data_IF_337851489093
#
_entry.id   IF_337851489093
#
_cell.length_a   1.000
_cell.length_b   1.000
_cell.length_c   1.000
_cell.angle_alpha   90.00
_cell.angle_beta   90.00
_cell.angle_gamma   90.00
#
_symmetry.space_group_name_H-M   'P 1'
#
loop_
_entity.id
_entity.type
_entity.pdbx_description
1 polymer ?
#
# COMPACT_ATOMS: atom_id res chain seq x y z
N UNK A 1 29.02 0.08 21.01
CA UNK A 1 27.94 -0.52 20.04
C UNK A 1 26.82 0.04 20.84
N UNK A 2 26.48 1.30 21.03
CA UNK A 2 25.10 2.13 20.87
C UNK A 2 25.59 3.35 20.39
N UNK A 3 24.65 3.67 19.34
CA UNK A 3 24.44 4.22 18.43
C UNK A 3 24.52 3.37 16.83
N UNK A 4 24.64 2.48 16.20
CA UNK A 4 23.89 1.90 15.24
C UNK A 4 22.44 1.75 14.81
N UNK A 5 21.68 2.31 15.44
CA UNK A 5 20.41 2.39 15.46
C UNK A 5 19.77 4.33 14.86
N UNK A 6 21.04 5.34 15.21
CA UNK A 6 20.69 6.88 15.08
C UNK A 6 20.05 6.95 13.81
N UNK A 7 19.97 5.79 12.18
CA UNK A 7 19.78 5.91 11.10
C UNK A 7 18.67 5.75 11.53
N UNK A 8 18.01 5.62 12.57
CA UNK A 8 16.63 5.21 12.64
C UNK A 8 15.33 6.51 12.99
N UNK A 9 16.10 7.60 13.33
CA UNK A 9 14.75 8.45 13.57
C UNK A 9 14.35 9.53 12.36
N UNK A 10 12.68 8.85 11.60
CA UNK A 10 12.06 9.66 11.41
C UNK A 10 11.90 9.71 10.13
N UNK A 11 13.02 9.61 9.28
CA UNK A 11 13.60 10.24 7.66
C UNK A 11 13.38 8.79 6.41
N UNK A 12 15.00 7.72 7.56
CA UNK A 12 15.44 6.73 6.45
C UNK A 12 14.38 5.68 6.32
N UNK A 13 12.93 5.12 7.55
CA UNK A 13 12.95 4.45 7.56
C UNK A 13 11.39 3.92 6.08
N UNK A 14 11.04 5.44 5.95
CA UNK A 14 9.99 5.56 5.23
C UNK A 14 10.21 5.17 3.78
N UNK A 15 11.85 5.94 3.64
CA UNK A 15 12.03 5.71 1.56
C UNK A 15 12.96 5.59 0.90
N UNK A 16 13.61 4.36 2.22
CA UNK A 16 13.93 3.29 2.03
C UNK A 16 13.85 1.96 1.42
N UNK A 17 12.66 1.70 1.47
CA UNK A 17 12.01 0.34 1.30
C UNK A 17 11.41 0.96 -0.25
N UNK A 18 10.72 2.13 -1.09
CA UNK A 18 10.48 1.88 -1.95
C UNK A 18 11.82 1.66 -3.00
N UNK A 19 13.13 2.47 -2.31
CA UNK A 19 14.30 2.86 -3.01
C UNK A 19 15.05 1.05 -3.56
N UNK A 20 14.99 0.34 -2.43
CA UNK A 20 15.45 -1.03 -2.60
C UNK A 20 14.47 -1.57 -3.39
N UNK A 21 13.24 -1.55 -3.46
CA UNK A 21 12.11 -2.26 -3.88
C UNK A 21 12.06 -2.16 -5.52
N UNK A 22 12.24 -0.68 -5.69
CA UNK A 22 12.99 -0.09 -7.18
C UNK A 22 14.48 -0.64 -7.93
N UNK A 23 15.08 -0.69 -6.41
CA UNK A 23 16.26 -1.70 -7.04
C UNK A 23 17.58 -0.84 -6.72
N UNK A 24 17.85 0.66 -6.63
CA UNK A 24 18.58 1.31 -6.31
C UNK A 24 19.79 0.52 -4.90
N UNK A 25 19.77 0.01 -4.64
CA UNK A 25 20.28 -0.56 -3.86
C UNK A 25 19.54 -1.41 -2.65
N UNK A 26 20.20 -3.12 -2.84
CA UNK A 26 19.98 -4.38 -2.10
C UNK A 26 19.45 -4.13 -0.33
N UNK A 27 18.75 -5.30 0.21
CA UNK A 27 19.01 -5.60 1.87
C UNK A 27 19.93 -5.31 2.25
N UNK A 28 21.54 -5.33 2.20
CA UNK A 28 22.54 -5.43 2.49
C UNK A 28 23.29 -3.90 1.93
N UNK A 29 22.79 -2.63 1.43
CA UNK A 29 23.36 -1.62 0.83
C UNK A 29 24.31 -1.65 -0.03
N UNK A 30 24.28 -2.61 -0.62
CA UNK A 30 25.43 -2.85 -1.96
C UNK A 30 24.38 -1.82 -3.29
N UNK A 31 25.44 -0.95 -3.60
CA UNK A 31 24.57 -0.01 -4.58
C UNK A 31 25.33 -0.56 -6.23
N UNK A 32 26.26 -1.35 -5.91
CA UNK A 32 26.85 -1.72 -7.11
C UNK A 32 26.64 -3.30 -7.77
N UNK A 33 25.09 -3.80 -7.76
CA UNK A 33 24.33 -4.54 -8.67
C UNK A 33 23.95 -3.92 -9.86
N UNK A 34 24.24 -5.14 -11.14
CA UNK A 34 24.01 -4.51 -12.60
C UNK A 34 22.31 -3.90 -12.69
N UNK A 35 21.89 -4.30 -12.01
CA UNK A 35 20.44 -3.03 -12.13
C UNK A 35 20.39 -1.31 -11.06
N UNK A 36 21.55 -2.00 -10.02
CA UNK A 36 21.40 -0.25 -9.40
C UNK A 36 21.97 0.24 -10.65
N UNK A 37 23.67 -0.18 -10.90
CA UNK A 37 24.20 0.84 -11.76
C UNK A 37 23.47 1.61 -12.83
N UNK A 38 22.84 0.78 -13.77
CA UNK A 38 21.61 0.86 -14.71
C UNK A 38 20.91 2.11 -14.49
N UNK A 39 20.09 2.10 -12.70
CA UNK A 39 19.61 2.93 -11.57
C UNK A 39 19.70 4.23 -11.99
N UNK A 40 21.00 4.17 -11.15
CA UNK A 40 21.88 5.37 -10.86
C UNK A 40 22.54 6.06 -12.17
N UNK A 41 23.00 5.49 -12.90
CA UNK A 41 23.08 6.30 -14.03
C UNK A 41 22.19 6.78 -15.08
N UNK A 42 21.16 6.33 -14.71
CA UNK A 42 19.56 7.19 -15.40
C UNK A 42 19.05 8.45 -14.21
N UNK A 43 19.05 8.27 -13.44
CA UNK A 43 19.11 9.04 -12.20
C UNK A 43 20.06 10.30 -12.18
N UNK A 44 21.60 10.08 -12.63
CA UNK A 44 22.73 11.39 -12.57
C UNK A 44 21.94 11.67 -14.15
N UNK A 45 22.02 11.42 -15.17
CA UNK A 45 21.50 11.61 -16.85
C UNK A 45 19.97 12.86 -16.57
N UNK A 46 19.11 12.06 -15.55
CA UNK A 46 17.84 12.94 -15.45
C UNK A 46 18.23 13.92 -14.30
N UNK A 47 19.22 14.10 -13.38
CA UNK A 47 19.38 15.25 -12.64
C UNK A 47 20.36 16.20 -13.57
N UNK A 48 21.06 15.34 -14.64
CA UNK A 48 21.63 16.43 -15.40
C UNK A 48 21.39 17.26 -16.67
N UNK A 49 20.25 16.82 -16.93
CA UNK A 49 19.47 17.47 -17.97
C UNK A 49 18.39 18.24 -17.40
N UNK A 50 18.22 18.77 -16.07
CA UNK A 50 17.24 19.46 -15.46
C UNK A 50 18.70 21.03 -14.34
N UNK A 51 18.23 22.39 -15.42
CA UNK A 51 19.24 22.82 -15.03
C UNK A 51 18.77 23.38 -13.38
N UNK A 52 18.32 22.96 -13.05
CA UNK A 52 17.87 23.73 -11.55
C UNK A 52 18.27 22.24 -10.71
N UNK A 53 18.18 21.19 -11.56
CA UNK A 53 19.19 20.07 -10.05
C UNK A 53 20.39 19.68 -10.28
N UNK A 54 20.99 19.97 -11.71
CA UNK A 54 21.83 19.67 -11.83
C UNK A 54 23.33 21.12 -11.05
N UNK A 55 22.35 22.31 -11.25
CA UNK A 55 23.23 23.22 -10.31
C UNK A 55 22.76 23.05 -8.96
N UNK A 56 22.02 22.51 -8.36
CA UNK A 56 21.90 22.19 -6.80
C UNK A 56 22.66 20.77 -6.42
N UNK A 57 22.93 19.83 -7.41
CA UNK A 57 23.49 18.64 -7.35
C UNK A 57 25.26 19.22 -7.47
N UNK A 58 25.48 19.76 -8.56
CA UNK A 58 26.94 20.42 -8.05
C UNK A 58 27.29 20.38 -6.92
N UNK A 59 26.92 22.05 -6.40
CA UNK A 59 26.57 22.98 -5.29
C UNK A 59 26.99 22.05 -3.85
N UNK A 60 25.78 21.35 -4.07
CA UNK A 60 25.79 19.98 -3.14
C UNK A 60 27.22 19.16 -2.66
N UNK A 61 27.55 18.36 -3.83
CA UNK A 61 28.68 18.05 -3.70
C UNK A 61 29.83 18.91 -3.55
N UNK A 62 30.18 19.71 -3.89
CA UNK A 62 31.40 20.57 -3.29
C UNK A 62 31.09 21.06 -2.29
N UNK A 63 29.62 21.58 -1.36
CA UNK A 63 30.15 21.60 0.34
C UNK A 63 30.01 19.92 0.97
N UNK A 64 29.80 19.00 0.47
CA UNK A 64 29.87 18.11 0.86
C UNK A 64 31.46 17.34 1.27
N UNK A 65 32.18 17.98 -0.16
CA UNK A 65 33.77 17.26 -0.64
C UNK A 65 34.37 18.39 0.76
N UNK A 66 34.11 20.06 0.72
CA UNK A 66 34.95 21.00 1.24
C UNK A 66 34.48 20.93 2.68
N UNK A 67 33.14 21.27 3.59
CA UNK A 67 32.79 21.26 4.56
C UNK A 67 32.57 19.98 5.57
N UNK A 68 32.02 19.12 4.81
CA UNK A 68 31.53 18.04 5.77
C UNK A 68 32.95 16.81 6.07
N UNK A 69 33.01 16.70 4.53
CA UNK A 69 33.97 15.20 4.66
C UNK A 69 35.55 15.46 5.14
N UNK A 70 35.71 17.09 4.76
CA UNK A 70 37.22 17.81 5.25
C UNK A 70 37.09 17.45 6.45
N UNK A 71 36.07 17.52 7.35
CA UNK A 71 36.65 17.57 9.10
C UNK A 71 36.86 16.47 9.39
N UNK A 72 37.64 15.36 8.63
CA UNK A 72 38.45 14.16 9.11
C UNK A 72 38.02 14.04 11.01
N UNK A 73 36.87 13.81 11.03
CA UNK A 73 35.92 13.22 11.78
C UNK A 73 35.15 11.98 11.80
N UNK A 74 35.22 11.07 12.69
CA UNK A 74 34.36 10.02 12.12
C UNK A 74 33.18 9.74 12.12
N UNK A 75 32.69 11.11 12.49
CA UNK A 75 31.10 11.62 12.53
C UNK A 75 31.11 13.08 12.00
N UNK A 76 30.96 13.06 10.97
CA UNK A 76 31.22 14.84 10.56
C UNK A 76 29.54 15.02 10.53
N UNK A 77 29.62 16.46 10.89
CA UNK A 77 28.06 16.95 10.99
C UNK A 77 28.21 18.74 10.80
N UNK A 78 27.21 19.26 10.76
CA UNK A 78 27.19 20.71 9.99
C UNK A 78 25.37 20.77 10.81
N UNK A 79 25.92 22.20 11.04
CA UNK A 79 24.35 22.75 11.70
C UNK A 79 23.65 23.44 10.68
N UNK A 80 22.42 23.30 10.61
CA UNK A 80 21.36 23.51 9.32
C UNK A 80 21.45 25.59 9.12
N UNK A 81 21.94 25.87 10.24
CA UNK A 81 22.18 27.39 9.94
C UNK A 81 23.82 28.03 9.52
N UNK A 82 25.22 26.67 9.19
CA UNK A 82 25.48 26.90 8.89
C UNK A 82 25.67 26.26 6.91
N UNK A 83 24.60 26.02 6.56
CA UNK A 83 24.47 25.64 5.54
C UNK A 83 24.18 26.67 4.80
N UNK A 84 24.76 27.01 3.17
CA UNK A 84 25.37 28.32 2.55
C UNK A 84 23.77 28.66 2.26
N UNK A 85 23.04 30.02 2.58
CA UNK A 85 22.01 30.48 1.84
C UNK A 85 21.99 30.44 0.43
N UNK A 86 23.08 29.61 -0.71
CA UNK A 86 22.90 30.02 -2.13
C UNK A 86 22.38 28.08 -1.87
N UNK A 87 22.75 27.42 -1.41
CA UNK A 87 22.38 26.20 -1.47
C UNK A 87 21.04 26.09 -0.74
N UNK A 88 20.67 26.73 0.07
CA UNK A 88 19.41 27.33 0.25
C UNK A 88 18.14 27.47 -0.60
N UNK A 89 18.70 28.98 -1.36
CA UNK A 89 18.00 29.00 -2.55
C UNK A 89 17.93 28.52 -3.51
N UNK A 90 18.95 27.30 -4.12
CA UNK A 90 18.88 26.49 -5.13
C UNK A 90 18.37 25.64 -4.65
N UNK A 91 18.19 24.70 -3.43
CA UNK A 91 16.91 23.40 -3.09
C UNK A 91 15.83 24.52 -3.30
N UNK A 92 15.70 25.53 -2.63
CA UNK A 92 14.16 26.16 -2.85
C UNK A 92 13.38 26.34 -4.42
N UNK A 93 14.53 26.90 -5.13
CA UNK A 93 14.18 27.22 -6.94
C UNK A 93 14.38 25.43 -7.24
N UNK A 94 14.50 24.62 -7.24
CA UNK A 94 14.82 23.24 -7.76
C UNK A 94 13.30 23.11 -7.02
N UNK A 95 12.61 22.28 -6.27
CA UNK A 95 11.48 22.12 -5.66
C UNK A 95 10.67 23.22 -5.02
N UNK A 96 10.19 24.40 -6.24
CA UNK A 96 9.39 25.41 -5.98
C UNK A 96 8.33 25.11 -5.98
N UNK A 97 7.48 24.23 -6.23
CA UNK A 97 6.41 23.61 -6.18
C UNK A 97 6.36 22.31 -6.64
N UNK A 98 4.79 21.75 -5.89
CA UNK A 98 4.33 20.28 -6.93
C UNK A 98 4.47 20.39 -7.94
N UNK A 99 3.58 21.12 -9.11
CA UNK A 99 3.81 21.24 -10.41
C UNK A 99 5.01 21.66 -11.00
N UNK A 100 5.89 22.18 -10.33
CA UNK A 100 7.05 22.70 -11.00
C UNK A 100 7.67 20.99 -10.74
N UNK A 101 7.50 20.57 -9.98
CA UNK A 101 8.28 19.21 -9.85
C UNK A 101 7.85 18.08 -10.24
N UNK A 102 6.64 17.34 -10.43
CA UNK A 102 5.64 17.24 -11.46
C UNK A 102 6.44 17.23 -12.46
N UNK A 103 6.29 18.50 -13.28
CA UNK A 103 6.74 18.68 -14.48
C UNK A 103 7.66 18.10 -15.04
N UNK A 104 9.07 17.86 -13.86
CA UNK A 104 10.43 17.89 -14.70
C UNK A 104 10.44 16.13 -14.34
N UNK A 105 10.24 15.37 -13.24
CA UNK A 105 10.41 14.32 -12.48
C UNK A 105 9.23 13.02 -12.87
N UNK A 106 8.18 13.49 -13.59
CA UNK A 106 6.75 12.59 -13.38
C UNK A 106 7.38 11.58 -14.54
N UNK A 107 7.82 11.94 -15.70
CA UNK A 107 8.29 10.72 -16.96
C UNK A 107 9.36 9.66 -16.29
N UNK A 108 10.31 10.18 -15.70
CA UNK A 108 11.13 9.46 -14.78
C UNK A 108 10.72 8.33 -13.93
N UNK A 109 10.03 9.22 -13.12
CA UNK A 109 9.39 8.26 -12.01
C UNK A 109 8.65 7.10 -12.25
N UNK A 110 7.90 7.27 -13.15
CA UNK A 110 6.84 6.64 -14.25
C UNK A 110 7.88 5.33 -14.32
N UNK A 111 8.96 5.59 -15.61
CA UNK A 111 9.59 4.34 -15.79
C UNK A 111 10.43 4.08 -14.97
N UNK A 112 11.10 4.47 -13.80
CA UNK A 112 12.09 3.44 -12.56
C UNK A 112 10.94 3.01 -11.85
N UNK A 113 9.36 3.08 -11.74
CA UNK A 113 8.83 2.55 -10.64
C UNK A 113 7.88 1.31 -11.63
N UNK A 114 8.24 1.48 -12.97
CA UNK A 114 7.51 0.52 -13.81
C UNK A 114 5.69 0.36 -14.09
N UNK A 115 5.59 1.98 -14.01
CA UNK A 115 3.96 2.34 -13.78
C UNK A 115 3.80 2.45 -15.48
N UNK A 116 4.52 2.78 -15.91
CA UNK A 116 4.70 2.50 -17.50
C UNK A 116 4.31 1.43 -18.46
N UNK A 117 3.75 0.43 -17.80
CA UNK A 117 3.61 -0.90 -17.82
C UNK A 117 2.06 -1.79 -17.62
N UNK A 118 2.19 -2.31 -18.33
CA UNK A 118 0.79 -3.64 -18.08
C UNK A 118 -0.01 -2.98 -17.34
N UNK A 119 -0.78 -3.53 -16.56
CA UNK A 119 -1.68 -3.33 -15.33
C UNK A 119 -2.13 -1.98 -14.82
N UNK A 120 -0.48 -1.77 -14.33
CA UNK A 120 -0.51 -0.48 -13.76
C UNK A 120 -0.46 0.93 -14.69
N UNK A 121 -0.34 0.54 -15.96
CA UNK A 121 -0.20 1.38 -16.89
C UNK A 121 -1.61 1.56 -17.08
N UNK A 122 -2.51 0.90 -17.27
CA UNK A 122 -4.15 1.06 -17.19
C UNK A 122 -4.45 1.94 -16.17
N UNK A 123 -3.95 1.13 -14.94
CA UNK A 123 -4.87 1.95 -13.49
C UNK A 123 -4.14 3.82 -13.58
N UNK A 124 -2.82 4.30 -14.01
CA UNK A 124 -2.38 5.29 -14.67
C UNK A 124 -3.10 6.45 -15.25
N UNK A 125 -3.67 5.43 -16.97
CA UNK A 125 -3.95 6.48 -17.63
C UNK A 125 -5.47 6.59 -17.19
N UNK A 126 -6.49 5.92 -16.48
CA UNK A 126 -7.51 6.16 -16.22
C UNK A 126 -7.58 7.16 -15.21
N UNK A 127 -6.21 7.35 -14.24
CA UNK A 127 -6.27 8.19 -12.86
C UNK A 127 -5.95 10.02 -14.03
N UNK A 128 -5.20 9.61 -15.04
CA UNK A 128 -4.18 10.78 -15.49
C UNK A 128 -5.41 11.37 -16.30
N UNK A 129 -6.71 10.39 -16.95
CA UNK A 129 -7.83 11.27 -17.96
C UNK A 129 -8.53 11.32 -17.13
N UNK A 130 -8.98 11.13 -15.70
CA UNK A 130 -10.11 11.77 -14.74
C UNK A 130 -9.02 12.64 -14.28
N UNK A 131 -8.20 13.23 -14.12
CA UNK A 131 -7.37 14.68 -13.85
C UNK A 131 -7.72 15.97 -15.15
N UNK A 132 -7.68 15.47 -15.98
CA UNK A 132 -8.21 16.21 -17.46
C UNK A 132 -9.48 16.62 -17.37
N UNK A 133 -10.12 16.17 -16.92
CA UNK A 133 -11.50 16.37 -16.80
C UNK A 133 -12.40 17.33 -16.11
N UNK A 134 -12.99 18.52 -17.15
CA UNK A 134 -13.18 19.64 -16.18
C UNK A 134 -13.50 19.84 -14.52
N UNK A 135 -14.15 18.41 -13.97
CA UNK A 135 -14.72 18.21 -13.01
C UNK A 135 -14.10 16.82 -12.22
N UNK A 136 -12.95 16.20 -11.92
CA UNK A 136 -12.76 14.81 -11.86
C UNK A 136 -13.79 14.39 -11.22
N UNK A 137 -14.04 12.99 -11.35
CA UNK A 137 -14.98 12.20 -10.31
C UNK A 137 -14.03 11.91 -9.69
N UNK A 138 -14.62 11.15 -8.37
CA UNK A 138 -14.02 10.45 -7.32
C UNK A 138 -14.39 9.16 -7.65
N UNK A 139 -13.19 8.50 -8.44
CA UNK A 139 -13.32 6.78 -8.76
C UNK A 139 -12.99 6.17 -7.24
N UNK A 140 -14.28 5.58 -6.99
CA UNK A 140 -14.06 3.97 -6.19
C UNK A 140 -12.83 3.58 -6.56
N UNK A 141 -12.06 2.22 -5.74
CA UNK A 141 -11.43 1.92 -6.68
C UNK A 141 -11.68 0.54 -7.20
N UNK A 142 -13.38 0.08 -7.38
CA UNK A 142 -13.48 -0.89 -8.00
C UNK A 142 -14.19 -0.25 -9.17
N UNK A 143 -14.46 1.07 -9.80
CA UNK A 143 -14.38 1.65 -10.67
C UNK A 143 -13.31 2.03 -11.57
N UNK A 144 -12.47 2.44 -11.07
CA UNK A 144 -10.84 2.53 -11.02
C UNK A 144 -10.77 1.21 -12.06
N UNK A 145 -10.54 -0.35 -11.28
CA UNK A 145 -10.33 -1.00 -11.54
C UNK A 145 -11.15 -1.73 -12.89
N UNK A 146 -12.55 -1.38 -12.77
CA UNK A 146 -13.37 -1.41 -14.11
C UNK A 146 -12.78 -0.70 -15.21
N UNK A 147 -12.69 0.33 -15.07
CA UNK A 147 -12.31 1.69 -16.24
C UNK A 147 -10.92 0.88 -16.72
N UNK A 148 -9.82 0.33 -16.22
CA UNK A 148 -8.89 -0.12 -16.31
C UNK A 148 -9.01 -1.50 -17.37
N UNK A 149 -9.54 -2.40 -16.43
CA UNK A 149 -9.80 -3.28 -17.78
C UNK A 149 -10.89 -3.15 -19.22
N UNK A 150 -11.37 -1.66 -19.33
CA UNK A 150 -12.08 -1.37 -20.57
C UNK A 150 -10.38 -0.80 -21.41
N UNK A 151 -9.49 -0.61 -20.95
CA UNK A 151 -7.99 -0.04 -21.75
C UNK A 151 -7.52 -1.26 -22.38
N UNK A 152 -6.53 -1.35 -23.72
CA UNK A 152 -5.60 -2.42 -24.18
C UNK A 152 -5.08 -2.74 -22.92
N UNK A 153 -4.93 -3.91 -23.00
CA UNK A 153 -4.20 -5.28 -21.81
C UNK A 153 -4.16 -6.30 -22.88
N UNK A 154 -2.49 -6.85 -22.05
CA UNK A 154 -2.48 -8.25 -22.65
C UNK A 154 -3.58 -9.06 -21.99
N UNK A 155 -3.81 -10.76 -22.63
CA UNK A 155 -4.61 -10.81 -21.77
C UNK A 155 -4.05 -11.71 -20.23
N UNK A 156 -2.68 -11.40 -20.43
CA UNK A 156 -2.34 -12.06 -18.66
C UNK A 156 -2.19 -10.59 -17.40
N UNK A 157 -2.17 -9.20 -17.99
CA UNK A 157 -2.59 -8.19 -17.09
C UNK A 157 -3.85 -7.79 -16.90
N UNK A 158 -4.93 -8.24 -18.26
CA UNK A 158 -6.16 -8.53 -18.01
C UNK A 158 -6.69 -9.50 -16.95
N UNK A 159 -6.17 -10.68 -16.67
CA UNK A 159 -6.35 -11.88 -15.75
C UNK A 159 -5.88 -11.53 -14.38
N UNK A 160 -5.17 -10.80 -14.31
CA UNK A 160 -4.63 -10.33 -13.11
C UNK A 160 -5.47 -8.89 -12.10
N UNK A 161 -5.95 -8.75 -13.03
CA UNK A 161 -6.74 -6.96 -13.00
C UNK A 161 -8.16 -7.90 -12.77
N UNK A 162 -8.82 -9.07 -13.49
CA UNK A 162 -9.96 -9.63 -12.76
C UNK A 162 -10.13 -10.42 -12.04
N UNK A 163 -8.72 -11.11 -11.58
CA UNK A 163 -8.18 -11.65 -10.86
C UNK A 163 -8.22 -11.05 -9.33
N UNK A 164 -8.42 -9.72 -9.35
CA UNK A 164 -8.03 -8.78 -8.13
C UNK A 164 -9.63 -8.86 -7.62
N UNK A 165 -10.24 -8.32 -9.08
CA UNK A 165 -11.84 -8.13 -8.93
C UNK A 165 -12.56 -9.18 -8.62
N UNK A 166 -12.31 -10.44 -8.52
CA UNK A 166 -13.28 -11.52 -8.08
C UNK A 166 -12.40 -11.57 -6.79
N UNK A 167 -11.36 -11.99 -6.10
CA UNK A 167 -11.37 -11.97 -4.69
C UNK A 167 -11.71 -10.69 -3.68
N UNK A 168 -11.90 -9.64 -4.13
CA UNK A 168 -12.00 -8.65 -3.48
C UNK A 168 -13.26 -7.80 -2.73
N UNK A 169 -14.22 -8.76 -3.18
CA UNK A 169 -15.54 -9.02 -2.51
C UNK A 169 -15.50 -9.97 -1.07
N UNK A 170 -15.07 -11.48 -1.35
CA UNK A 170 -14.64 -12.05 -0.30
C UNK A 170 -13.94 -11.40 0.56
N UNK A 171 -12.80 -10.71 0.46
CA UNK A 171 -11.94 -9.91 0.98
C UNK A 171 -12.46 -8.95 1.82
N UNK A 172 -13.79 -8.65 1.28
CA UNK A 172 -14.06 -6.97 1.36
C UNK A 172 -15.13 -7.78 3.03
N UNK A 173 -16.38 -8.77 2.80
CA UNK A 173 -17.20 -9.67 3.73
C UNK A 173 -16.40 -10.20 4.80
N UNK A 174 -15.17 -10.50 4.65
CA UNK A 174 -14.06 -11.14 5.57
C UNK A 174 -14.43 -9.51 7.02
N UNK A 175 -13.43 -8.75 6.18
CA UNK A 175 -13.10 -7.52 6.68
C UNK A 175 -14.36 -6.65 7.50
N UNK A 176 -15.14 -6.82 7.19
CA UNK A 176 -16.26 -6.19 7.43
C UNK A 176 -17.12 -7.08 8.64
N UNK A 177 -16.60 -8.62 9.12
CA UNK A 177 -16.85 -9.20 9.73
C UNK A 177 -16.30 -8.80 11.06
N UNK A 178 -14.92 -9.16 10.83
CA UNK A 178 -13.74 -8.70 11.70
C UNK A 178 -14.02 -7.32 12.35
N UNK A 179 -14.34 -6.01 11.14
CA UNK A 179 -14.95 -4.80 11.51
C UNK A 179 -16.28 -4.39 12.83
N UNK A 180 -16.58 -5.59 12.36
CA UNK A 180 -18.16 -5.78 13.66
C UNK A 180 -17.49 -6.45 14.89
N UNK A 181 -16.56 -7.51 14.69
CA UNK A 181 -16.38 -8.43 15.56
C UNK A 181 -15.11 -7.30 16.91
N UNK A 182 -14.95 -6.25 16.05
CA UNK A 182 -13.86 -4.82 16.69
C UNK A 182 -14.33 -3.97 17.27
N UNK A 183 -15.64 -3.65 17.05
CA UNK A 183 -16.60 -2.92 17.57
C UNK A 183 -16.30 -2.09 18.59
N UNK A 184 -16.69 -3.08 19.28
CA UNK A 184 -16.76 -2.83 21.00
C UNK A 184 -15.93 -3.26 21.81
N UNK A 185 -15.86 -3.10 23.01
CA UNK A 185 -15.11 -3.46 24.16
C UNK A 185 -15.36 -4.96 24.45
N UNK A 186 -16.29 -5.25 24.98
CA UNK A 186 -17.41 -6.46 24.93
C UNK A 186 -18.39 -6.37 24.22
N UNK A 187 -18.92 -7.91 23.89
CA UNK A 187 -20.51 -8.30 23.00
C UNK A 187 -20.59 -9.25 22.80
N UNK A 188 -21.98 -9.83 22.96
CA UNK A 188 -22.40 -10.91 22.26
C UNK A 188 -21.74 -11.38 21.26
N UNK A 189 -21.54 -12.87 20.93
CA UNK A 189 -21.47 -13.19 19.61
C UNK A 189 -22.74 -12.67 18.39
N UNK A 190 -23.96 -13.09 19.29
CA UNK A 190 -25.41 -12.56 18.94
C UNK A 190 -25.81 -11.61 18.33
N UNK A 191 -25.41 -10.61 19.25
CA UNK A 191 -25.30 -8.92 18.65
C UNK A 191 -24.29 -8.51 16.98
N UNK A 192 -23.27 -9.52 17.11
CA UNK A 192 -21.91 -9.50 15.91
C UNK A 192 -23.40 -9.67 14.93
N UNK A 193 -24.08 -11.44 14.71
CA UNK A 193 -24.82 -12.08 13.71
C UNK A 193 -25.56 -11.47 13.85
N UNK A 194 -26.63 -10.29 14.74
CA UNK A 194 -27.73 -9.62 14.40
C UNK A 194 -27.35 -8.40 12.80
N UNK A 195 -25.86 -7.26 13.67
CA UNK A 195 -25.75 -6.55 12.60
C UNK A 195 -24.88 -7.32 11.34
N UNK A 196 -24.34 -8.27 11.43
CA UNK A 196 -23.92 -8.97 9.94
C UNK A 196 -25.20 -9.01 9.20
N UNK A 197 -26.46 -9.34 9.46
CA UNK A 197 -27.89 -9.61 8.93
C UNK A 197 -28.17 -8.17 8.70
N UNK A 198 -27.61 -7.24 9.62
CA UNK A 198 -28.03 -5.43 9.04
C UNK A 198 -27.81 -5.09 7.81
N UNK A 199 -26.47 -5.19 7.60
CA UNK A 199 -25.43 -5.08 6.63
C UNK A 199 -26.11 -6.06 5.17
N UNK A 200 -27.40 -6.86 5.38
CA UNK A 200 -27.74 -7.91 4.17
C UNK A 200 -26.76 -9.13 3.76
N UNK A 201 -26.15 -9.39 5.04
CA UNK A 201 -25.16 -10.51 4.93
C UNK A 201 -26.09 -11.89 5.50
N UNK A 202 -25.66 -12.98 5.58
CA UNK A 202 -25.73 -14.21 6.10
C UNK A 202 -25.11 -15.44 6.13
N UNK A 203 -25.32 -16.39 6.85
CA UNK A 203 -24.62 -17.63 7.16
C UNK A 203 -24.01 -18.18 5.56
N UNK A 204 -24.57 -17.55 4.51
CA UNK A 204 -24.20 -18.39 2.92
C UNK A 204 -23.22 -17.26 2.24
N UNK A 205 -22.96 -15.92 2.88
CA UNK A 205 -22.66 -15.11 2.09
C UNK A 205 -21.36 -15.50 1.76
N UNK A 206 -20.49 -15.90 2.33
CA UNK A 206 -19.00 -16.35 2.30
C UNK A 206 -18.95 -17.90 1.60
N UNK A 207 -19.90 -19.01 1.82
CA UNK A 207 -19.88 -19.82 1.28
C UNK A 207 -19.85 -19.40 -0.61
N UNK A 208 -20.85 -19.04 -0.72
CA UNK A 208 -21.29 -18.35 -1.78
C UNK A 208 -20.07 -17.54 -2.76
N UNK A 209 -19.75 -16.63 -2.00
CA UNK A 209 -18.07 -16.20 -2.59
C UNK A 209 -16.78 -17.18 -2.82
N UNK A 210 -16.79 -17.71 -1.79
CA UNK A 210 -15.69 -18.75 -2.02
C UNK A 210 -15.80 -19.61 -2.85
N UNK A 211 -17.24 -20.30 -3.29
CA UNK A 211 -17.54 -21.32 -4.55
C UNK A 211 -16.73 -20.25 -5.50
N UNK A 212 -17.29 -19.78 -5.88
CA UNK A 212 -17.23 -18.72 -7.23
C UNK A 212 -15.50 -18.15 -7.31
N UNK A 213 -14.84 -18.42 -6.46
CA UNK A 213 -13.16 -18.34 -6.46
C UNK A 213 -12.63 -19.46 -6.07
N UNK A 214 -12.94 -20.82 -5.72
CA UNK A 214 -12.62 -22.08 -6.17
C UNK A 214 -13.09 -22.74 -7.66
N UNK A 215 -13.62 -21.87 -8.52
CA UNK A 215 -14.18 -22.46 -9.84
C UNK A 215 -13.03 -21.76 -10.68
N UNK A 216 -12.11 -20.66 -10.15
CA UNK A 216 -11.20 -20.09 -10.89
C UNK A 216 -9.80 -20.77 -11.09
N UNK A 217 -9.62 -21.61 -11.73
CA UNK A 217 -8.22 -22.50 -12.00
C UNK A 217 -7.35 -21.70 -12.49
N UNK A 218 -7.19 -20.31 -12.44
CA UNK A 218 -6.08 -19.81 -13.13
C UNK A 218 -5.85 -18.20 -12.01
N UNK A 219 -6.87 -18.37 -10.90
CA UNK A 219 -6.12 -17.56 -9.59
C UNK A 219 -5.94 -18.75 -8.41
N UNK A 220 -6.62 -20.17 -8.52
CA UNK A 220 -5.87 -21.00 -7.90
C UNK A 220 -4.61 -21.39 -8.18
N UNK A 221 -4.08 -21.42 -9.15
CA UNK A 221 -2.57 -21.57 -9.73
C UNK A 221 -1.47 -20.45 -9.28
N UNK A 222 -2.39 -18.63 -9.75
CA UNK A 222 -1.66 -18.25 -8.79
C UNK A 222 -0.90 -18.36 -7.59
N UNK A 223 -2.33 -18.67 -6.89
CA UNK A 223 -2.11 -18.28 -5.15
C UNK A 223 -1.03 -19.39 -4.33
N UNK A 224 -1.33 -20.85 -5.19
CA UNK A 224 -0.27 -21.93 -4.78
C UNK A 224 1.33 -21.95 -4.62
N UNK A 225 1.55 -23.03 -3.50
CA UNK A 225 2.96 -22.29 -3.31
C UNK A 225 3.58 -21.11 -3.03
N UNK A 226 2.81 -20.15 -2.69
CA UNK A 226 3.39 -18.31 -1.90
C UNK A 226 2.68 -18.86 -0.27
N UNK A 227 3.32 -18.23 -0.09
CA UNK A 227 2.57 -17.56 1.75
C UNK A 227 1.10 -16.75 1.17
N UNK A 228 1.11 -16.25 0.56
CA UNK A 228 -0.27 -15.56 0.17
C UNK A 228 -1.27 -16.22 -0.09
N UNK A 229 -1.17 -17.55 -0.89
CA UNK A 229 -2.00 -18.52 -1.26
C UNK A 229 -2.26 -19.69 0.00
N UNK A 230 -1.35 -19.46 1.19
CA UNK A 230 -1.33 -20.45 2.63
C UNK A 230 -2.24 -19.00 3.08
N UNK A 231 -2.55 -17.90 2.91
CA UNK A 231 -3.77 -17.33 3.87
C UNK A 231 -4.95 -17.16 3.21
N UNK A 232 -4.89 -16.84 1.78
CA UNK A 232 -5.93 -17.23 1.39
C UNK A 232 -6.81 -19.05 1.49
N UNK A 233 -5.83 -19.39 1.25
CA UNK A 233 -6.70 -21.19 1.90
C UNK A 233 -7.12 -21.07 3.10
N UNK A 234 -6.55 -20.35 4.39
CA UNK A 234 -7.21 -20.30 5.84
C UNK A 234 -8.50 -19.61 5.70
N UNK A 235 -8.13 -18.20 4.93
CA UNK A 235 -9.36 -17.34 4.55
C UNK A 235 -10.72 -18.52 4.17
N UNK A 236 -10.54 -18.83 2.90
CA UNK A 236 -11.19 -19.64 2.59
C UNK A 236 -12.11 -21.01 3.46
N UNK A 237 -11.63 -21.05 4.15
CA UNK A 237 -12.12 -22.33 5.32
C UNK A 237 -12.97 -22.10 6.51
N UNK A 238 -13.29 -20.59 6.76
CA UNK A 238 -14.01 -19.73 6.86
C UNK A 238 -15.76 -20.07 6.15
N UNK A 239 -15.73 -20.00 4.97
CA UNK A 239 -16.60 -20.38 4.36
C UNK A 239 -17.00 -22.30 3.91
N UNK A 240 -16.54 -23.22 4.45
CA UNK A 240 -16.63 -24.29 4.78
C UNK A 240 -16.81 -24.82 5.89
N UNK A 241 -17.64 -23.51 6.59
CA UNK A 241 -18.42 -23.79 8.31
C UNK A 241 -20.00 -24.05 8.21
N UNK A 242 -20.26 -24.69 8.82
CA UNK A 242 -22.04 -24.78 8.43
C UNK A 242 -22.88 -23.70 8.95
N UNK A 243 -22.03 -22.70 10.10
CA UNK A 243 -22.63 -21.44 10.56
C UNK A 243 -21.91 -20.46 10.90
N UNK A 244 -22.81 -19.43 11.21
CA UNK A 244 -21.91 -17.89 10.94
C UNK A 244 -21.40 -18.02 12.18
N UNK A 245 -21.33 -18.90 13.45
CA UNK A 245 -20.56 -19.20 14.69
C UNK A 245 -19.62 -19.91 14.27
N UNK A 246 -19.50 -20.64 13.61
CA UNK A 246 -18.33 -21.54 13.06
C UNK A 246 -17.41 -20.83 12.14
N UNK A 247 -17.99 -19.65 11.34
CA UNK A 247 -17.58 -18.63 10.69
C UNK A 247 -16.75 -17.41 11.66
N UNK A 248 -17.17 -17.19 12.45
CA UNK A 248 -16.94 -16.34 13.42
C UNK A 248 -15.90 -16.99 14.22
N UNK A 249 -15.79 -17.84 14.68
CA UNK A 249 -14.82 -18.75 15.89
C UNK A 249 -13.78 -18.78 14.84
N UNK A 250 -13.78 -19.32 13.86
CA UNK A 250 -12.32 -20.01 12.64
C UNK A 250 -11.90 -18.26 11.99
N UNK A 251 -11.72 -17.25 12.09
CA UNK A 251 -11.87 -15.89 11.87
C UNK A 251 -11.15 -15.73 13.18
N UNK A 252 -11.20 -15.47 14.58
CA UNK A 252 -10.50 -15.29 15.50
C UNK A 252 -9.76 -16.17 15.46
N UNK A 253 -9.66 -17.22 15.87
CA UNK A 253 -8.95 -18.35 15.69
C UNK A 253 -6.93 -18.03 14.27
N UNK A 254 -7.56 -17.57 12.77
CA UNK A 254 -7.01 -17.08 12.14
C UNK A 254 -6.04 -15.86 13.15
N UNK A 255 -6.65 -14.97 12.98
CA UNK A 255 -6.42 -13.98 13.63
C UNK A 255 -5.17 -14.13 14.72
N UNK A 256 -6.22 -15.11 15.81
CA UNK A 256 -5.11 -14.83 17.25
C UNK A 256 -3.46 -15.86 16.40
N UNK A 257 -3.69 -16.49 15.78
CA UNK A 257 -2.55 -17.55 14.82
C UNK A 257 -1.45 -16.46 14.38
N UNK A 258 -2.05 -15.42 13.99
CA UNK A 258 -1.35 -14.24 13.28
C UNK A 258 -0.46 -13.31 13.87
N UNK A 259 -1.23 -12.99 14.87
CA UNK A 259 -0.58 -12.37 16.05
C UNK A 259 0.32 -12.97 16.92
N UNK A 260 0.17 -14.43 16.99
CA UNK A 260 1.26 -14.98 17.51
C UNK A 260 2.49 -15.15 17.04
N UNK A 261 2.31 -15.30 15.78
CA UNK A 261 2.89 -15.47 14.93
C UNK A 261 3.99 -14.94 14.74
N UNK A 262 3.70 -13.28 14.96
CA UNK A 262 4.18 -11.71 15.14
C UNK A 262 5.03 -11.39 16.83
N UNK A 263 4.29 -12.63 17.27
CA UNK A 263 5.06 -11.90 18.98
C UNK A 263 4.21 -11.26 19.58
N UNK A 264 2.99 -10.76 19.37
CA UNK A 264 1.92 -10.11 19.57
C UNK A 264 0.84 -10.44 20.34
N UNK A 265 0.10 -9.58 21.35
CA UNK A 265 -1.14 -9.96 21.98
C UNK A 265 -2.16 -9.97 20.85
N UNK A 266 -3.34 -11.06 20.42
CA UNK A 266 -4.46 -11.24 20.05
C UNK A 266 -5.04 -9.65 20.65
N UNK A 267 -5.37 -9.34 19.23
CA UNK A 267 -6.64 -8.05 19.32
C UNK A 267 -8.14 -8.61 20.11
N UNK A 268 -8.31 -9.50 19.84
CA UNK A 268 -9.43 -9.97 19.84
C UNK A 268 -9.87 -11.86 20.65
N UNK A 269 -10.48 -11.43 21.89
CA UNK A 269 -10.17 -13.21 22.38
C UNK A 269 -12.10 -13.51 22.46
N UNK A 270 -12.64 -14.83 22.01
CA UNK A 270 -13.38 -15.42 22.99
C UNK A 270 -13.47 -15.25 24.61
N UNK A 271 -14.82 -14.92 25.61
CA UNK A 271 -14.82 -15.55 26.50
C UNK A 271 -14.57 -17.20 26.54
N UNK A 272 -14.44 -17.24 27.83
CA UNK A 272 -14.34 -18.90 28.33
C UNK A 272 -15.83 -19.82 28.32
N UNK A 273 -16.47 -19.52 27.92
CA UNK A 273 -18.29 -19.88 27.42
C UNK A 273 -18.27 -19.65 26.08
N UNK A 274 -17.45 -19.21 25.22
CA UNK A 274 -16.87 -18.83 23.44
C UNK A 274 -18.66 -18.13 23.32
N UNK A 275 -19.22 -17.22 23.58
CA UNK A 275 -20.38 -16.59 23.88
C UNK A 275 -20.00 -15.23 23.87
N UNK A 276 -19.11 -14.68 24.19
CA UNK A 276 -18.77 -12.98 24.36
C UNK A 276 -17.41 -12.81 23.49
N UNK A 277 -17.59 -11.80 22.69
CA UNK A 277 -15.88 -11.26 21.60
C UNK A 277 -15.61 -10.25 22.95
N UNK A 278 -14.24 -10.32 23.71
CA UNK A 278 -13.44 -8.97 24.03
C UNK A 278 -12.48 -8.74 23.12
N UNK A 279 -12.14 -7.45 23.02
CA UNK A 279 -11.22 -6.22 22.57
C UNK A 279 -10.57 -5.71 23.46
N UNK A 280 -8.88 -6.09 22.94
CA UNK A 280 -7.85 -5.78 23.49
C UNK A 280 -7.44 -4.32 23.06
N UNK A 281 -7.72 -4.02 21.99
CA UNK A 281 -7.21 -3.16 21.11
C UNK A 281 -8.35 -2.23 20.82
N UNK A 282 -8.37 -0.51 20.66
CA UNK A 282 -8.86 0.90 20.73
C UNK A 282 -10.20 -0.05 19.22
N UNK A 283 -10.98 0.13 20.24
CA UNK A 283 -12.42 -0.49 19.26
C UNK A 283 -11.99 0.22 17.81
N UNK A 284 -12.75 -0.66 16.60
CA UNK A 284 -13.09 0.11 15.25
C UNK A 284 -14.40 0.97 15.06
N UNK A 285 -14.03 1.61 14.10
CA UNK A 285 -15.68 2.43 13.80
C UNK A 285 -16.60 1.13 12.58
N UNK A 286 -17.59 1.40 13.66
CA UNK A 286 -18.52 0.50 12.05
C UNK A 286 -18.98 1.19 11.44
N UNK A 287 -19.04 1.32 9.45
CA UNK A 287 -19.08 1.94 8.68
C UNK A 287 -20.85 2.02 8.71
N UNK A 288 -21.52 2.86 8.08
CA UNK A 288 -22.87 3.06 7.39
C UNK A 288 -23.31 1.53 6.74
N UNK A 289 -24.59 1.41 6.85
CA UNK A 289 -24.76 -0.08 6.15
C UNK A 289 -24.50 0.30 4.62
N UNK A 290 -25.16 1.74 4.21
CA UNK A 290 -25.17 2.29 2.86
C UNK A 290 -23.50 2.57 2.38
N UNK A 291 -22.64 3.36 3.33
CA UNK A 291 -21.36 2.64 2.69
C UNK A 291 -20.88 1.70 2.54
N UNK A 292 -21.01 0.33 2.98
CA UNK A 292 -20.82 -0.56 2.92
C UNK A 292 -22.23 -2.26 2.29
N UNK A 293 -22.10 -2.11 1.19
CA UNK A 293 -22.93 -2.63 0.81
C UNK A 293 -22.65 -4.02 0.42
N UNK A 294 -23.75 -5.22 0.28
CA UNK A 294 -22.88 -6.39 -0.59
C UNK A 294 -22.32 -6.25 -1.74
N UNK A 295 -21.24 -7.19 -1.83
CA UNK A 295 -20.27 -7.04 -2.85
C UNK A 295 -19.83 -5.77 -3.16
N UNK A 296 -19.35 -4.79 -1.83
CA UNK A 296 -18.66 -3.40 -1.73
C UNK A 296 -17.47 -4.32 -1.65
N UNK A 297 -16.44 -3.27 -2.48
CA UNK A 297 -14.84 -4.01 -2.11
C UNK A 297 -14.73 -3.19 -0.82
N UNK A 298 -13.70 -3.33 -0.19
CA UNK A 298 -12.86 -2.73 0.79
C UNK A 298 -11.27 -2.60 0.65
N UNK A 299 -10.93 -1.15 0.46
CA UNK A 299 -9.59 -1.09 -0.23
C UNK A 299 -8.84 -0.07 0.63
N UNK A 300 -8.85 -0.38 1.82
CA UNK A 300 -7.87 0.77 3.05
C UNK A 300 -5.97 0.52 2.29
N UNK A 301 -5.81 -0.44 1.63
CA UNK A 301 -4.15 -0.22 2.03
C UNK A 301 -3.56 -0.40 0.55
N UNK A 302 -3.90 -0.04 -0.42
CA UNK A 302 -2.79 -0.04 -1.97
C UNK A 302 -3.60 0.62 -2.49
N UNK A 303 -5.07 0.38 -2.88
CA UNK A 303 -5.67 1.86 -3.54
C UNK A 303 -5.61 3.15 -3.70
N UNK A 304 -5.93 3.54 -2.10
CA UNK A 304 -5.70 5.32 -1.88
C UNK A 304 -4.06 5.61 -2.18
N UNK A 305 -3.51 4.89 -1.61
CA UNK A 305 -1.64 4.68 -1.69
C UNK A 305 -1.35 5.27 -3.05
N UNK A 306 -1.71 4.12 -4.17
CA UNK A 306 -1.52 4.57 -5.59
C UNK A 306 -2.18 5.77 -5.94
N UNK A 307 -2.89 6.32 -5.88
CA UNK A 307 -4.37 7.49 -5.53
C UNK A 307 -2.99 8.85 -5.74
N UNK A 308 -2.22 8.84 -4.45
CA UNK A 308 -1.97 9.89 -3.94
C UNK A 308 -0.67 9.48 -4.14
N UNK A 309 0.18 8.29 -4.75
CA UNK A 309 1.20 8.61 -5.44
C UNK A 309 1.44 9.33 -7.09
N UNK A 310 0.18 8.54 -7.72
CA UNK A 310 0.10 9.33 -9.05
C UNK A 310 -0.39 11.13 -9.05
N UNK A 311 -1.49 11.55 -7.79
CA UNK A 311 -1.52 12.63 -7.77
C UNK A 311 -0.11 13.66 -7.41
N UNK A 312 1.11 12.93 -6.85
CA UNK A 312 2.05 13.71 -6.40
C UNK A 312 2.67 13.98 -7.50
N UNK A 313 3.00 12.41 -8.73
CA UNK A 313 3.52 13.04 -9.83
C UNK A 313 2.86 14.34 -11.31
N UNK A 314 1.42 14.19 -10.66
CA UNK A 314 0.87 14.70 -11.28
C UNK A 314 0.99 16.48 -10.68
N UNK A 315 1.73 16.42 -10.00
CA UNK A 315 2.26 18.07 -9.28
C UNK A 315 1.13 18.67 -9.01
N UNK A 316 -0.37 17.76 -8.37
CA UNK A 316 -1.44 18.47 -7.61
C UNK A 316 -0.88 18.62 -6.50
N UNK A 317 -1.36 19.50 -5.31
CA UNK A 317 -1.35 19.59 -3.90
C UNK A 317 -2.67 18.54 -3.36
N UNK A 318 -1.87 17.65 -2.24
CA UNK A 318 -3.28 16.91 -1.94
C UNK A 318 -3.83 17.93 -1.25
N UNK A 319 -5.43 17.95 -1.39
CA UNK A 319 -6.35 18.35 -0.38
C UNK A 319 -6.84 17.94 0.51
#
# INVERSE_FOLDING_TARGET
QILVRQLGLGVSGRYKTPMMEIGYFDKHYHYTSPRAISLWQEAEQFIANQSKLKKLAKNLIEHFKEDLFSQRSPSPSISFSDVPDVLRKDFASAFSSPGAVGNYAREYWISVTGLDDGASKALLQVLDNNAKLDKPKELDPQNLIESALKQTLSDEERLKMTQIASLEPFLSDIMLMFTLLTAKKSRPLTEVITQWQEFGRTEHTLPQRANLLRSDVALNNVINGSTAGRRMKNLLQLADTATLDDQVTLLLEYHNNLMLKRSQMPWLTLDNAGRQVKVHVRPLQVPDTEDWPPGEWYYSYYLPQFKSLVRGFQGVVAG
#
